data_IF_684941753191
#
_entry.id   IF_684941753191
#
_cell.length_a   1.000
_cell.length_b   1.000
_cell.length_c   1.000
_cell.angle_alpha   90.00
_cell.angle_beta   90.00
_cell.angle_gamma   90.00
#
_symmetry.space_group_name_H-M   'P 1'
#
loop_
_entity.id
_entity.type
_entity.pdbx_description
1 polymer ?
#
# COMPACT_ATOMS: atom_id res chain seq x y z
N UNK A 1 6.43 4.84 -0.15
CA UNK A 1 7.50 4.34 0.90
C UNK A 1 7.83 3.84 2.00
N UNK A 2 8.37 2.99 2.64
CA UNK A 2 8.32 2.82 3.90
C UNK A 2 10.01 3.33 5.12
N UNK A 3 9.29 3.86 5.98
CA UNK A 3 10.15 4.66 6.95
C UNK A 3 11.57 3.86 7.37
N UNK A 4 12.77 4.10 7.00
CA UNK A 4 13.86 3.30 7.09
C UNK A 4 14.09 3.15 8.71
N UNK A 5 13.46 3.76 9.66
CA UNK A 5 13.57 3.47 11.17
C UNK A 5 12.04 2.92 11.98
N UNK A 6 11.28 3.00 11.16
CA UNK A 6 10.26 2.34 11.86
C UNK A 6 9.45 1.23 10.87
N UNK A 7 10.06 0.88 9.61
CA UNK A 7 9.20 0.66 8.62
C UNK A 7 9.50 -1.03 8.57
N UNK A 8 10.08 -2.03 7.90
CA UNK A 8 9.51 -3.34 7.23
C UNK A 8 10.92 -3.64 8.24
N UNK A 9 10.63 -4.53 9.34
CA UNK A 9 11.66 -5.40 10.10
C UNK A 9 12.49 -6.93 9.16
N UNK A 10 13.43 -6.69 9.02
CA UNK A 10 14.41 -8.07 8.28
C UNK A 10 15.14 -8.57 9.20
N UNK A 11 15.31 -9.89 9.02
CA UNK A 11 16.61 -10.70 9.43
C UNK A 11 17.62 -10.30 8.89
N UNK A 12 18.40 -10.16 8.95
CA UNK A 12 19.89 -10.23 8.13
C UNK A 12 20.30 -11.20 7.83
N UNK A 13 21.51 -11.50 6.68
CA UNK A 13 21.96 -12.75 6.40
C UNK A 13 22.71 -13.50 7.52
N UNK A 14 23.02 -13.01 8.97
CA UNK A 14 23.56 -13.63 9.71
C UNK A 14 22.49 -14.52 10.34
N UNK A 15 21.44 -13.87 10.37
CA UNK A 15 20.74 -14.61 11.11
C UNK A 15 20.42 -14.44 12.48
N UNK A 16 20.84 -13.24 12.92
CA UNK A 16 21.23 -12.96 14.14
C UNK A 16 20.40 -11.48 14.04
N UNK A 17 20.22 -10.84 13.77
CA UNK A 17 20.65 -9.35 13.80
C UNK A 17 18.68 -8.78 13.24
N UNK A 18 17.57 -8.49 13.69
CA UNK A 18 16.99 -7.98 13.56
C UNK A 18 17.32 -6.06 12.76
N UNK A 19 16.67 -5.89 11.85
CA UNK A 19 17.13 -4.66 11.68
C UNK A 19 15.46 -3.55 10.26
N UNK A 20 15.49 -2.32 10.87
CA UNK A 20 14.13 -1.74 10.15
C UNK A 20 14.73 -1.39 8.66
N UNK A 21 13.61 -2.07 7.56
CA UNK A 21 14.46 -1.24 6.20
C UNK A 21 13.26 -0.51 5.60
N UNK A 22 13.27 0.43 5.05
CA UNK A 22 12.53 1.53 4.62
C UNK A 22 12.73 1.57 2.93
N UNK A 23 12.18 2.06 2.04
CA UNK A 23 12.14 3.29 1.10
C UNK A 23 11.37 2.10 0.56
N UNK A 24 11.41 2.74 -1.45
CA UNK A 24 10.32 2.24 -2.20
C UNK A 24 10.63 0.72 -2.40
N UNK A 25 11.65 0.13 -2.28
CA UNK A 25 12.37 -0.99 -2.61
C UNK A 25 11.95 -2.10 -1.38
N UNK A 26 11.35 -1.82 -0.18
CA UNK A 26 10.47 -2.19 0.90
C UNK A 26 9.22 -1.90 0.42
N UNK A 27 8.41 -1.07 0.02
CA UNK A 27 6.98 -1.02 0.22
C UNK A 27 6.41 -1.41 -1.19
N UNK A 28 7.53 -1.77 -2.26
CA UNK A 28 6.71 -2.44 -3.78
C UNK A 28 6.59 -3.81 -3.21
N UNK A 29 7.29 -4.64 -2.77
CA UNK A 29 7.44 -5.87 -2.13
C UNK A 29 6.08 -5.61 -1.25
N UNK A 30 5.85 -5.28 -0.28
CA UNK A 30 4.68 -5.55 0.71
C UNK A 30 3.34 -5.11 -0.20
N UNK A 31 3.38 -4.39 -1.06
CA UNK A 31 2.02 -3.83 -2.18
C UNK A 31 2.20 -5.34 -2.87
N UNK A 32 2.92 -5.73 -3.32
CA UNK A 32 3.14 -7.36 -4.27
C UNK A 32 2.10 -8.44 -3.67
N UNK A 33 3.00 -8.25 -2.24
CA UNK A 33 3.13 -9.84 -1.33
C UNK A 33 1.25 -9.33 -0.68
N UNK A 34 0.95 -8.05 -0.79
CA UNK A 34 -0.78 -7.62 -0.55
C UNK A 34 -2.04 -8.10 -1.57
N UNK A 35 -1.41 -7.58 -2.92
CA UNK A 35 -2.27 -8.48 -4.41
C UNK A 35 -2.11 -9.89 -4.20
N UNK A 36 -1.41 -10.37 -3.94
CA UNK A 36 -1.02 -12.19 -3.70
C UNK A 36 -1.96 -12.37 -3.17
N UNK A 37 -2.09 -11.99 -1.52
CA UNK A 37 -3.26 -12.09 -0.87
C UNK A 37 -4.51 -11.61 -1.25
N UNK A 38 -4.76 -10.93 -1.85
CA UNK A 38 -6.09 -10.37 -2.42
C UNK A 38 -6.63 -11.62 -3.76
N UNK A 39 -5.39 -11.91 -4.42
CA UNK A 39 -5.61 -12.75 -5.31
C UNK A 39 -6.16 -14.15 -5.15
N UNK A 40 -5.79 -14.43 -3.46
CA UNK A 40 -6.16 -15.75 -3.12
C UNK A 40 -7.49 -15.54 -2.20
N UNK A 41 -7.73 -14.16 -1.69
CA UNK A 41 -8.93 -14.29 -1.05
C UNK A 41 -10.19 -14.09 -1.90
N UNK A 42 -10.06 -13.87 -3.59
CA UNK A 42 -10.78 -13.79 -4.74
C UNK A 42 -10.81 -14.92 -5.30
N UNK A 43 -9.91 -16.08 -5.05
CA UNK A 43 -9.70 -17.08 -6.22
C UNK A 43 -9.58 -16.54 -7.42
N UNK A 44 -9.20 -15.14 -7.90
CA UNK A 44 -9.10 -14.96 -9.06
C UNK A 44 -7.80 -13.79 -9.29
N UNK A 45 -7.55 -13.49 -10.12
CA UNK A 45 -6.36 -12.31 -10.68
C UNK A 45 -7.43 -11.01 -10.61
N UNK A 46 -7.01 -9.82 -9.28
CA UNK A 46 -6.80 -8.44 -9.28
C UNK A 46 -6.83 -7.50 -10.94
N UNK A 47 -6.22 -8.06 -11.65
CA UNK A 47 -5.61 -7.86 -12.72
C UNK A 47 -4.45 -6.11 -12.35
N UNK A 48 -5.03 -5.41 -13.23
CA UNK A 48 -4.34 -4.01 -13.43
C UNK A 48 -5.02 -2.77 -12.46
N UNK A 49 -4.33 -2.85 -10.86
CA UNK A 49 -5.61 -2.09 -9.88
C UNK A 49 -5.69 -0.98 -10.08
N UNK A 50 -4.32 -0.20 -10.94
CA UNK A 50 -4.41 1.36 -10.61
C UNK A 50 -5.37 2.46 -11.00
N UNK A 51 -6.09 2.14 -12.27
CA UNK A 51 -7.62 2.41 -12.57
C UNK A 51 -8.35 2.45 -11.85
N UNK A 52 -8.47 0.83 -11.23
CA UNK A 52 -9.69 0.47 -10.44
C UNK A 52 -9.53 1.19 -8.75
N UNK A 53 -8.32 1.81 -8.38
CA UNK A 53 -7.98 2.47 -7.07
C UNK A 53 -8.54 3.87 -7.18
N UNK A 54 -7.91 3.98 -8.32
CA UNK A 54 -8.11 5.67 -8.89
C UNK A 54 -9.46 6.23 -9.44
N UNK A 55 -10.23 5.06 -10.23
CA UNK A 55 -11.79 5.14 -10.38
C UNK A 55 -13.10 4.82 -9.78
N UNK A 56 -12.77 4.27 -9.26
CA UNK A 56 -13.93 3.01 -8.49
C UNK A 56 -13.91 3.16 -6.61
N UNK A 57 -12.59 2.84 -6.26
CA UNK A 57 -12.91 2.89 -4.64
C UNK A 57 -12.15 3.78 -4.35
N UNK A 58 -12.21 5.22 -4.11
CA UNK A 58 -11.64 6.41 -4.11
C UNK A 58 -11.62 6.79 -2.57
N UNK A 59 -12.66 5.90 -1.55
CA UNK A 59 -13.20 5.96 -0.12
C UNK A 59 -13.15 5.28 0.41
N UNK A 60 -12.32 4.86 1.21
CA UNK A 60 -12.22 3.87 2.69
C UNK A 60 -11.14 2.66 2.10
N UNK A 61 -11.16 2.37 0.80
CA UNK A 61 -10.20 1.11 0.24
C UNK A 61 -8.64 1.93 0.74
N UNK A 62 -8.24 3.17 0.92
CA UNK A 62 -6.29 3.57 0.87
C UNK A 62 -7.14 4.33 2.14
N UNK A 63 -6.46 4.64 2.77
CA UNK A 63 -6.30 5.36 3.89
C UNK A 63 -5.33 6.87 3.91
N UNK A 64 -6.28 7.64 3.92
CA UNK A 64 -5.48 8.87 3.15
C UNK A 64 -4.69 9.47 3.96
N UNK A 65 -3.29 9.95 3.85
CA UNK A 65 -2.57 10.40 4.36
C UNK A 65 -2.09 11.95 4.24
N UNK A 66 -2.97 12.89 5.72
CA UNK A 66 -2.63 13.94 5.49
C UNK A 66 -1.72 14.85 6.15
N UNK A 67 -1.02 14.20 6.66
CA UNK A 67 0.46 15.16 7.76
C UNK A 67 1.63 14.52 6.57
N UNK A 68 2.56 15.03 6.69
CA UNK A 68 3.59 14.82 6.09
C UNK A 68 4.11 15.76 4.91
N UNK A 69 5.21 15.67 4.57
CA UNK A 69 6.37 16.37 3.36
C UNK A 69 7.47 15.65 2.50
N UNK A 70 7.46 15.74 1.61
CA UNK A 70 8.62 15.31 1.15
C UNK A 70 9.65 16.43 0.46
N UNK A 71 9.53 17.30 1.15
CA UNK A 71 10.33 19.06 1.09
C UNK A 71 10.01 19.75 -0.14
N UNK A 72 9.46 18.92 -1.38
CA UNK A 72 9.19 19.79 -2.69
C UNK A 72 7.17 19.62 -2.46
N UNK A 73 6.57 18.82 -2.28
CA UNK A 73 5.11 18.77 -1.70
C UNK A 73 4.51 18.17 -0.22
N UNK A 74 3.87 19.31 0.40
CA UNK A 74 3.09 18.74 1.61
C UNK A 74 1.81 17.75 1.11
N UNK A 75 1.27 16.36 1.92
CA UNK A 75 0.13 15.94 2.29
C UNK A 75 -0.80 16.37 2.66
N UNK A 76 -1.89 16.25 2.11
CA UNK A 76 -2.85 16.77 2.54
C UNK A 76 -4.18 15.92 1.98
N UNK A 77 -5.49 16.66 2.32
CA UNK A 77 -6.85 15.97 2.23
C UNK A 77 -7.61 15.25 1.19
N UNK A 78 -7.59 14.18 0.63
CA UNK A 78 -7.18 14.07 -0.76
C UNK A 78 -6.15 13.20 -1.87
N UNK A 79 -6.07 13.46 -2.90
CA UNK A 79 -4.92 12.79 -3.59
C UNK A 79 -3.73 14.36 -3.41
N UNK A 80 -2.43 13.71 -2.98
CA UNK A 80 -1.65 15.10 -3.50
C UNK A 80 -0.29 13.92 -3.81
N UNK A 81 0.50 14.96 -4.44
CA UNK A 81 1.98 14.60 -5.01
C UNK A 81 2.77 13.42 -4.23
N UNK A 82 2.40 14.03 -2.85
CA UNK A 82 3.81 13.42 -1.80
C UNK A 82 2.91 11.75 -1.65
N UNK A 83 1.94 11.56 -1.04
CA UNK A 83 1.58 10.14 -1.02
C UNK A 83 0.48 9.67 -1.76
N UNK A 84 0.15 10.26 -2.97
CA UNK A 84 -1.22 9.50 -3.85
C UNK A 84 -2.40 9.77 -3.22
N UNK A 85 -3.42 8.56 -3.13
CA UNK A 85 -4.39 7.90 -2.48
C UNK A 85 -3.94 7.90 -1.26
N UNK A 86 -2.79 7.43 -0.74
CA UNK A 86 -2.60 6.84 0.22
C UNK A 86 -2.15 5.40 0.60
N UNK A 87 -2.36 4.49 1.93
CA UNK A 87 -1.36 3.42 2.40
C UNK A 87 -2.97 2.57 2.03
N UNK A 88 -2.56 1.12 1.75
CA UNK A 88 -3.48 0.32 1.41
C UNK A 88 -4.54 0.03 2.76
N UNK A 89 -6.02 -0.52 2.64
CA UNK A 89 -6.52 -0.87 3.41
C UNK A 89 -6.74 -2.49 3.18
N UNK A 90 -6.18 -3.55 3.23
CA UNK A 90 -6.42 -4.90 2.56
C UNK A 90 -7.77 -5.02 2.56
N UNK A 91 -8.05 -5.36 3.97
CA UNK A 91 -9.50 -5.62 3.90
C UNK A 91 -10.64 -5.56 3.49
N UNK A 92 -10.78 -3.50 3.45
CA UNK A 92 -11.22 -3.01 2.40
C UNK A 92 -11.85 -3.45 1.18
N UNK A 93 -10.08 -3.00 0.35
CA UNK A 93 -9.92 -3.68 -1.11
C UNK A 93 -10.61 -5.38 -1.23
N UNK A 94 -10.57 -5.70 -0.39
CA UNK A 94 -10.94 -7.12 -0.32
C UNK A 94 -12.15 -7.63 -0.53
N UNK A 95 -13.08 -6.68 0.23
CA UNK A 95 -14.75 -6.52 0.24
C UNK A 95 -14.96 -5.79 -0.85
N UNK A 96 -14.54 -4.82 -1.30
CA UNK A 96 -14.49 -3.94 -2.00
C UNK A 96 -14.85 -4.27 -3.66
N UNK A 97 -13.37 -5.20 -3.83
CA UNK A 97 -13.52 -6.21 -4.90
C UNK A 97 -14.33 -7.38 -5.23
N UNK A 98 -14.84 -8.41 -3.98
CA UNK A 98 -15.51 -8.94 -3.79
C UNK A 98 -17.05 -8.24 -4.38
N UNK A 99 -17.27 -7.53 -3.42
CA UNK A 99 -18.91 -7.34 -3.36
C UNK A 99 -19.43 -5.80 -4.78
N UNK A 100 -18.40 -5.36 -5.69
CA UNK A 100 -18.62 -4.51 -6.46
C UNK A 100 -18.48 -5.78 -8.16
N UNK A 101 -18.39 -6.88 -7.94
CA UNK A 101 -17.93 -7.74 -9.23
C UNK A 101 -17.51 -7.57 -9.92
N UNK A 102 -16.10 -7.03 -9.58
CA UNK A 102 -15.06 -7.21 -10.45
C UNK A 102 -14.62 -8.30 -10.63
#
# INVERSE_FOLDING_TARGET
MADPVTGVVVMRIDGKNLEPIGGTSAAAPMWSSLIARLNQGLKARCGFLNPVLYGKFSNGVLRDITVGNNGAYSAGPGWDPCTGLGSPNGDQILRALSGAGV
#
